data_IF_114927512942
#
_entry.id   IF_114927512942
#
_cell.length_a   1.000
_cell.length_b   1.000
_cell.length_c   1.000
_cell.angle_alpha   90.00
_cell.angle_beta   90.00
_cell.angle_gamma   90.00
#
_symmetry.space_group_name_H-M   'P 1'
#
loop_
_entity.id
_entity.type
_entity.pdbx_description
1 polymer ?
#
# COMPACT_ATOMS: atom_id res chain seq x y z
N UNK A 1 3.79 13.67 -41.75
CA UNK A 1 3.75 12.26 -40.59
C UNK A 1 4.68 12.22 -38.98
N UNK A 2 4.09 13.08 -38.39
CA UNK A 2 4.94 13.66 -37.25
C UNK A 2 4.10 12.60 -35.86
N UNK A 3 5.13 11.60 -35.68
CA UNK A 3 5.19 10.89 -34.52
C UNK A 3 4.77 11.47 -33.16
N UNK A 4 3.61 10.79 -32.78
CA UNK A 4 2.60 11.26 -31.62
C UNK A 4 4.31 10.70 -30.35
N UNK A 5 4.15 11.70 -29.43
CA UNK A 5 5.08 10.99 -28.46
C UNK A 5 4.28 9.90 -27.35
N UNK A 6 4.96 8.83 -26.88
CA UNK A 6 4.58 7.73 -26.70
C UNK A 6 4.52 8.30 -25.15
N UNK A 7 3.39 8.54 -24.41
CA UNK A 7 3.68 9.02 -22.98
C UNK A 7 3.13 7.26 -22.78
N UNK A 8 3.70 6.57 -22.65
CA UNK A 8 3.70 5.24 -21.38
C UNK A 8 3.17 6.05 -20.43
N UNK A 9 2.19 5.57 -20.01
CA UNK A 9 0.98 6.14 -18.62
C UNK A 9 2.48 5.52 -17.72
N UNK A 10 3.22 5.95 -16.67
CA UNK A 10 3.90 5.47 -16.05
C UNK A 10 2.25 4.62 -14.89
N UNK A 11 2.16 3.89 -15.06
CA UNK A 11 1.81 2.98 -13.32
C UNK A 11 2.16 3.27 -12.57
N UNK A 12 2.40 4.24 -11.64
CA UNK A 12 2.36 4.54 -10.74
C UNK A 12 2.22 3.06 -9.77
N UNK A 13 2.40 1.91 -9.65
CA UNK A 13 2.27 0.59 -9.02
C UNK A 13 3.38 0.68 -7.96
N UNK A 14 2.73 1.68 -7.12
CA UNK A 14 4.65 2.10 -6.50
C UNK A 14 3.72 1.10 -5.01
N UNK A 15 4.15 0.08 -4.28
CA UNK A 15 4.19 -0.49 -3.17
C UNK A 15 4.97 -1.49 -2.88
N UNK A 16 5.56 -1.81 -1.91
CA UNK A 16 6.63 -2.57 -1.63
C UNK A 16 5.88 -4.30 -1.19
N UNK A 17 6.75 -5.30 -1.73
CA UNK A 17 6.41 -6.54 -1.14
C UNK A 17 7.70 -6.77 0.21
N UNK A 18 6.86 -7.56 1.61
CA UNK A 18 7.70 -7.47 2.80
C UNK A 18 7.17 -8.89 3.52
N UNK A 19 8.42 -9.80 3.56
CA UNK A 19 7.83 -10.95 4.69
C UNK A 19 7.96 -10.45 6.30
N UNK A 20 6.72 -10.13 6.86
CA UNK A 20 7.30 -9.41 8.52
C UNK A 20 5.75 -10.07 9.16
N UNK A 21 6.20 -10.15 10.50
CA UNK A 21 4.67 -10.22 11.10
C UNK A 21 4.30 -8.85 11.06
N UNK A 22 2.92 -9.17 11.63
CA UNK A 22 2.12 -8.03 11.86
C UNK A 22 2.92 -6.98 12.29
N UNK A 23 3.16 -7.50 13.95
CA UNK A 23 3.75 -5.76 14.82
C UNK A 23 4.72 -4.81 14.11
N UNK A 24 5.66 -5.68 12.81
CA UNK A 24 6.44 -4.94 11.92
C UNK A 24 5.26 -3.80 11.17
N UNK A 25 4.66 -4.12 10.51
CA UNK A 25 3.44 -3.02 10.20
C UNK A 25 3.10 -2.10 11.18
N UNK A 26 2.39 -2.72 12.60
CA UNK A 26 2.56 -1.42 12.97
C UNK A 26 3.12 -0.41 13.57
N UNK A 27 4.40 -0.85 13.57
CA UNK A 27 5.78 -0.36 14.04
C UNK A 27 6.43 0.77 12.79
N UNK A 28 5.68 0.03 11.59
CA UNK A 28 5.98 0.85 10.39
C UNK A 28 5.05 2.09 10.05
N UNK A 29 3.49 1.68 10.39
CA UNK A 29 2.85 2.75 10.43
C UNK A 29 2.61 3.85 11.76
N UNK A 30 3.30 3.70 13.13
CA UNK A 30 3.59 4.64 13.59
C UNK A 30 4.35 5.38 13.39
N UNK A 31 5.96 5.65 12.22
CA UNK A 31 6.81 6.17 12.28
C UNK A 31 6.48 6.79 11.36
N UNK A 32 5.41 6.85 10.17
CA UNK A 32 4.80 7.57 8.89
C UNK A 32 3.34 8.44 9.56
N UNK A 33 2.64 7.81 10.31
CA UNK A 33 1.26 8.00 10.32
C UNK A 33 1.18 8.60 11.86
N UNK A 34 0.34 10.50 11.50
CA UNK A 34 0.18 10.75 13.39
C UNK A 34 -0.83 10.10 13.50
N UNK A 35 -1.05 9.36 15.00
CA UNK A 35 -2.36 9.11 15.72
C UNK A 35 -3.48 8.37 14.36
N UNK A 36 -3.51 6.89 14.84
CA UNK A 36 -3.96 6.40 13.65
C UNK A 36 -4.88 5.13 14.09
N UNK A 37 -6.07 4.56 13.45
CA UNK A 37 -6.85 3.89 13.62
C UNK A 37 -6.10 2.30 12.89
N UNK A 38 -6.56 1.31 13.38
CA UNK A 38 -6.23 -0.11 12.65
C UNK A 38 -7.51 -0.64 12.09
N UNK A 39 -8.13 -0.69 11.11
CA UNK A 39 -8.79 -1.52 10.52
C UNK A 39 -8.45 -3.01 9.59
N UNK A 40 -9.59 -3.52 10.20
CA UNK A 40 -9.22 -5.14 9.34
C UNK A 40 -10.17 -4.88 8.19
N UNK A 41 -10.54 -5.26 6.91
CA UNK A 41 -11.13 -5.27 5.78
C UNK A 41 -11.01 -6.48 5.34
N UNK A 42 -11.76 -7.32 5.52
CA UNK A 42 -11.96 -9.04 4.94
C UNK A 42 -12.12 -9.07 3.50
N UNK A 43 -11.41 -9.77 2.84
CA UNK A 43 -11.96 -10.05 1.40
C UNK A 43 -13.36 -9.47 1.16
N UNK A 44 -14.70 -10.06 1.55
CA UNK A 44 -15.45 -9.89 1.34
C UNK A 44 -16.50 -8.32 1.17
N UNK A 45 -15.35 -7.30 1.80
CA UNK A 45 -15.41 -6.22 2.01
C UNK A 45 -15.82 -5.33 3.60
N UNK A 46 -16.39 -6.30 4.70
CA UNK A 46 -16.60 -6.29 5.41
C UNK A 46 -15.12 -5.49 6.26
N UNK A 47 -15.61 -4.41 6.93
CA UNK A 47 -14.77 -3.84 7.53
C UNK A 47 -15.15 -3.76 9.11
N UNK A 48 -13.27 -3.36 10.24
CA UNK A 48 -13.99 -3.91 11.37
C UNK A 48 -12.51 -3.67 12.04
N UNK A 49 -12.67 -3.89 13.03
CA UNK A 49 -11.58 -3.98 14.24
C UNK A 49 -10.52 -5.11 13.99
N UNK A 50 -9.44 -5.17 13.93
CA UNK A 50 -8.39 -6.35 14.06
C UNK A 50 -8.57 -7.36 15.19
N UNK A 51 -9.23 -8.57 14.80
CA UNK A 51 -9.73 -9.28 16.02
C UNK A 51 -9.32 -10.68 15.28
N UNK A 52 -8.70 -11.53 15.95
CA UNK A 52 -7.88 -12.88 15.55
C UNK A 52 -6.81 -12.71 14.10
N UNK A 53 -7.31 -13.77 13.27
CA UNK A 53 -6.18 -14.30 12.61
C UNK A 53 -6.31 -13.44 10.93
N UNK A 54 -5.55 -12.82 10.56
CA UNK A 54 -5.87 -12.13 9.17
C UNK A 54 -4.93 -13.56 8.34
N UNK A 55 -6.02 -13.54 7.36
CA UNK A 55 -6.47 -14.74 6.43
C UNK A 55 -5.28 -14.27 4.91
N UNK A 56 -4.66 -14.56 4.00
CA UNK A 56 -4.35 -14.63 2.86
C UNK A 56 -5.81 -13.59 1.94
N UNK A 57 -5.48 -12.37 1.51
CA UNK A 57 -6.22 -11.76 0.49
C UNK A 57 -7.14 -10.70 1.62
N UNK A 58 -6.99 -10.73 3.48
CA UNK A 58 -7.46 -9.47 4.35
C UNK A 58 -6.55 -8.42 4.21
N UNK A 59 -7.08 -7.22 4.51
CA UNK A 59 -6.61 -5.86 4.62
C UNK A 59 -6.43 -5.16 5.48
N UNK A 60 -5.38 -4.81 6.19
CA UNK A 60 -5.17 -3.84 7.14
C UNK A 60 -4.74 -2.27 6.67
N UNK A 61 -5.43 -1.53 7.13
CA UNK A 61 -5.16 -0.08 6.75
C UNK A 61 -4.76 0.60 8.04
N UNK A 62 -4.10 1.04 8.44
CA UNK A 62 -3.42 2.26 8.82
C UNK A 62 -4.45 3.58 8.44
N UNK A 63 -5.05 4.47 8.84
CA UNK A 63 -5.56 5.42 8.63
C UNK A 63 -5.56 6.87 9.75
N UNK A 64 -4.94 7.26 9.39
CA UNK A 64 -4.50 9.01 10.12
C UNK A 64 -6.09 9.16 10.72
N UNK A 65 -6.34 9.54 12.07
CA UNK A 65 -7.30 10.18 12.39
C UNK A 65 -7.26 11.89 12.17
N UNK A 66 -7.45 12.29 11.14
CA UNK A 66 -7.66 13.60 10.77
C UNK A 66 -8.63 13.86 9.42
N UNK A 67 -9.47 14.55 9.64
CA UNK A 67 -10.72 14.98 9.05
C UNK A 67 -10.92 15.37 7.35
N UNK A 68 -9.41 15.70 7.35
CA UNK A 68 -8.98 16.00 5.74
C UNK A 68 -7.84 15.35 5.21
N UNK A 69 -7.98 14.48 4.08
CA UNK A 69 -7.41 13.52 3.27
C UNK A 69 -6.79 12.88 4.42
N UNK A 70 -6.86 12.19 5.23
CA UNK A 70 -6.09 11.25 5.98
C UNK A 70 -5.13 10.34 5.19
N UNK A 71 -3.65 9.97 5.45
CA UNK A 71 -3.07 9.15 5.39
C UNK A 71 -3.36 7.73 5.63
N UNK A 72 -3.18 6.76 4.66
CA UNK A 72 -2.96 5.13 4.90
C UNK A 72 -2.16 4.48 4.45
N UNK A 73 -1.52 3.66 5.37
CA UNK A 73 -0.90 2.70 4.83
C UNK A 73 -1.52 1.87 5.01
N UNK A 74 -1.52 0.87 3.58
CA UNK A 74 -2.28 -0.37 2.89
C UNK A 74 -1.60 -1.44 3.56
N UNK A 75 -1.73 -2.74 4.10
CA UNK A 75 -0.99 -3.58 4.11
C UNK A 75 -2.31 -4.76 3.76
N UNK A 76 -1.79 -5.34 2.49
CA UNK A 76 -3.07 -6.59 2.11
C UNK A 76 -2.36 -8.06 2.29
N UNK A 77 -2.10 -8.69 2.96
CA UNK A 77 -1.81 -10.08 3.24
C UNK A 77 -1.56 -11.12 1.63
N UNK A 78 -0.59 -11.37 1.56
CA UNK A 78 -0.37 -12.10 0.17
C UNK A 78 -0.47 -13.77 1.01
N UNK A 79 0.50 -14.06 1.85
CA UNK A 79 0.99 -15.46 1.88
C UNK A 79 1.59 -15.31 3.47
N UNK A 80 1.34 -16.68 4.26
CA UNK A 80 1.73 -16.89 4.97
C UNK A 80 2.50 -14.79 5.97
N UNK A 81 3.69 -14.83 6.41
CA UNK A 81 3.88 -13.45 6.35
C UNK A 81 4.18 -12.51 5.58
N UNK A 82 4.04 -12.98 4.34
CA UNK A 82 4.07 -12.41 2.74
C UNK A 82 2.92 -10.95 2.75
N UNK A 83 3.54 -9.49 2.71
CA UNK A 83 2.64 -8.48 2.87
C UNK A 83 2.78 -7.72 1.32
N UNK A 84 1.74 -6.96 0.62
CA UNK A 84 2.23 -6.21 -0.25
C UNK A 84 1.87 -4.91 0.66
N UNK A 85 2.31 -3.92 0.49
CA UNK A 85 2.22 -2.49 1.09
C UNK A 85 2.24 -1.13 -0.10
N UNK A 86 0.86 -0.28 0.19
CA UNK A 86 0.53 1.09 -0.85
C UNK A 86 0.66 1.78 0.47
N UNK A 87 0.97 3.33 0.13
CA UNK A 87 0.93 4.34 0.60
C UNK A 87 -0.40 5.29 0.16
N UNK A 88 -1.76 5.60 0.72
CA UNK A 88 -1.91 6.52 -0.14
C UNK A 88 -2.65 7.42 0.53
N UNK A 89 -3.60 8.11 0.21
CA UNK A 89 -4.66 9.39 0.88
C UNK A 89 -5.74 9.59 0.12
N UNK A 90 -6.65 9.76 0.95
CA UNK A 90 -8.23 9.80 0.72
C UNK A 90 -8.29 10.76 -0.80
N UNK A 91 -8.56 10.60 -1.87
CA UNK A 91 -9.44 11.92 -2.12
C UNK A 91 -10.40 12.68 -2.26
N UNK A 92 -10.48 13.95 -2.11
CA UNK A 92 -11.67 14.18 -2.32
C UNK A 92 -12.66 14.07 -3.32
N UNK A 93 -14.32 14.00 -2.71
CA UNK A 93 -14.93 13.65 -3.80
C UNK A 93 -15.21 14.50 -4.99
N UNK A 94 -15.04 15.56 -4.77
CA UNK A 94 -14.76 17.40 -5.89
C UNK A 94 -12.97 16.69 -6.44
N UNK A 95 -12.24 15.76 -6.13
CA UNK A 95 -10.83 15.65 -6.71
C UNK A 95 -10.38 16.98 -6.19
N UNK A 96 -8.52 16.66 -6.32
CA UNK A 96 -7.57 17.74 -5.93
C UNK A 96 -8.18 19.20 -6.77
N UNK A 97 -8.47 20.38 -6.17
CA UNK A 97 -8.76 21.42 -6.71
C UNK A 97 -7.62 21.99 -7.45
N UNK A 98 -6.64 21.84 -7.65
CA UNK A 98 -5.31 21.71 -8.50
C UNK A 98 -4.73 20.85 -8.65
N UNK A 99 -3.52 20.63 -10.07
CA UNK A 99 -2.73 19.87 -10.12
C UNK A 99 -1.33 20.01 -9.37
N UNK A 100 -1.20 20.93 -8.88
CA UNK A 100 -0.19 21.08 -7.96
C UNK A 100 -0.62 20.13 -6.41
N UNK A 101 -2.09 20.67 -6.17
CA UNK A 101 -2.31 19.63 -4.78
C UNK A 101 -2.29 18.47 -4.85
N UNK A 102 -2.78 17.64 -5.97
CA UNK A 102 -2.45 16.43 -6.69
C UNK A 102 -0.82 16.10 -6.77
N UNK A 103 0.14 16.56 -6.98
CA UNK A 103 1.45 16.13 -6.85
C UNK A 103 1.74 16.39 -5.49
N UNK A 104 1.25 17.34 -4.71
CA UNK A 104 1.85 17.57 -3.48
C UNK A 104 1.25 16.17 -2.60
N UNK A 105 0.10 15.32 -2.93
CA UNK A 105 -0.02 14.02 -2.26
C UNK A 105 0.42 13.34 -2.99
N UNK A 106 0.73 12.90 -4.38
CA UNK A 106 1.73 11.92 -4.80
C UNK A 106 3.04 12.04 -4.09
N UNK A 107 3.75 13.23 -3.62
CA UNK A 107 5.05 13.53 -3.24
C UNK A 107 4.98 12.90 -1.59
N UNK A 108 3.91 13.33 -1.07
CA UNK A 108 3.69 12.86 0.00
C UNK A 108 3.50 11.35 0.09
N UNK A 109 2.89 10.61 -0.67
CA UNK A 109 2.50 9.16 -0.32
C UNK A 109 4.04 8.70 -0.74
N UNK A 110 4.70 8.48 -1.74
CA UNK A 110 6.52 8.47 -2.58
C UNK A 110 7.16 8.36 -1.05
N UNK A 111 6.96 9.63 -0.50
CA UNK A 111 8.02 9.35 0.66
C UNK A 111 7.57 9.02 1.71
N UNK A 112 6.07 8.47 1.89
CA UNK A 112 5.74 7.62 2.99
C UNK A 112 6.40 6.39 2.86
N UNK A 113 5.92 5.80 1.41
CA UNK A 113 6.40 4.61 1.59
C UNK A 113 7.81 4.52 1.48
N UNK A 114 8.62 5.22 0.96
CA UNK A 114 9.88 5.20 0.99
C UNK A 114 10.55 5.29 2.86
N UNK A 115 9.86 6.00 3.51
CA UNK A 115 10.17 5.97 5.15
C UNK A 115 9.58 4.75 5.60
N UNK A 116 8.75 3.85 5.03
CA UNK A 116 8.30 2.34 5.81
C UNK A 116 9.27 1.78 4.84
N UNK A 117 9.86 1.63 4.11
CA UNK A 117 10.75 0.68 3.52
C UNK A 117 12.07 1.25 3.99
N UNK A 118 12.63 2.34 4.81
CA UNK A 118 13.66 2.72 5.39
C UNK A 118 13.46 1.94 6.83
N UNK A 119 12.40 2.07 7.61
CA UNK A 119 11.71 1.10 8.97
C UNK A 119 12.41 -0.56 8.73
N UNK A 120 11.75 -0.83 7.34
CA UNK A 120 11.92 -2.38 7.26
C UNK A 120 13.71 -2.70 7.39
N UNK A 121 14.32 -1.92 6.08
CA UNK A 121 15.60 -2.39 6.18
C UNK A 121 16.42 -2.51 7.20
N UNK A 122 16.27 -0.74 7.31
CA UNK A 122 17.49 -0.32 8.41
C UNK A 122 16.84 -0.43 9.72
N UNK A 123 16.12 -0.55 9.95
CA UNK A 123 15.83 -0.49 11.40
C UNK A 123 15.60 -1.92 11.87
N UNK A 124 14.50 -2.40 11.08
CA UNK A 124 14.51 -3.93 11.70
C UNK A 124 15.28 -5.14 10.73
N UNK A 125 16.17 -4.82 10.05
CA UNK A 125 16.96 -5.66 8.96
C UNK A 125 16.07 -6.58 7.94
N UNK A 126 14.77 -5.90 7.77
CA UNK A 126 13.99 -6.64 6.93
C UNK A 126 13.97 -6.37 5.57
N UNK A 127 14.83 -7.26 4.37
CA UNK A 127 14.32 -6.93 2.98
C UNK A 127 12.64 -6.89 2.47
N UNK A 128 12.89 -5.53 1.32
CA UNK A 128 11.76 -5.67 0.96
C UNK A 128 12.20 -5.56 -0.52
N UNK A 129 11.34 -5.78 -1.38
CA UNK A 129 11.43 -5.42 -2.66
C UNK A 129 10.18 -4.78 -3.13
N UNK A 130 10.93 -4.23 -4.62
CA UNK A 130 9.39 -3.38 -5.37
C UNK A 130 8.77 -4.43 -6.11
N UNK A 131 7.40 -3.91 -6.01
CA UNK A 131 6.43 -4.81 -6.76
C UNK A 131 6.40 -4.93 -7.92
N UNK A 132 6.92 -3.95 -8.55
CA UNK A 132 7.39 -4.15 -10.12
C UNK A 132 8.49 -4.51 -10.80
N UNK A 133 9.43 -5.17 -9.44
CA UNK A 133 10.67 -6.05 -9.94
C UNK A 133 10.35 -7.65 -9.62
N UNK A 134 9.35 -7.38 -8.62
CA UNK A 134 9.23 -9.00 -7.59
C UNK A 134 8.62 -9.85 -8.48
N UNK A 135 9.32 -10.84 -8.57
CA UNK A 135 9.14 -11.99 -9.28
C UNK A 135 8.37 -13.24 -7.92
N UNK A 136 7.20 -13.89 -8.21
CA UNK A 136 6.34 -14.94 -7.19
C UNK A 136 7.23 -16.63 -7.72
N UNK A 137 7.87 -17.03 -6.36
CA UNK A 137 8.92 -18.17 -6.80
C UNK A 137 7.76 -19.36 -7.19
N UNK A 138 6.72 -19.50 -6.64
CA UNK A 138 6.26 -20.57 -6.97
C UNK A 138 5.35 -20.04 -7.91
N UNK A 139 5.41 -21.17 -9.37
CA UNK A 139 4.28 -20.50 -10.83
C UNK A 139 2.54 -20.52 -9.86
N UNK A 140 2.71 -21.52 -9.35
CA UNK A 140 0.67 -22.74 -8.74
C UNK A 140 0.40 -21.16 -7.66
N UNK A 141 0.60 -20.59 -7.58
CA UNK A 141 0.03 -19.11 -6.44
C UNK A 141 0.44 -17.85 -7.04
N UNK A 142 1.38 -17.36 -8.51
CA UNK A 142 1.43 -16.25 -8.85
C UNK A 142 0.63 -15.81 -9.30
N UNK A 143 -0.62 -16.49 -10.31
CA UNK A 143 -1.56 -15.77 -10.89
C UNK A 143 -2.58 -15.27 -9.55
N UNK A 144 -2.59 -16.03 -8.40
CA UNK A 144 -3.70 -15.39 -7.48
C UNK A 144 -2.86 -14.59 -6.50
N UNK A 145 -1.90 -14.46 -6.48
CA UNK A 145 -0.81 -13.23 -5.88
C UNK A 145 -0.94 -12.05 -7.16
N UNK A 146 -0.42 -12.24 -7.89
CA UNK A 146 -0.69 -10.97 -8.89
C UNK A 146 -2.16 -10.28 -8.94
N UNK A 147 -3.23 -11.30 -9.23
CA UNK A 147 -4.82 -10.88 -8.55
C UNK A 147 -5.03 -10.30 -7.17
N UNK A 148 -4.42 -10.36 -6.42
CA UNK A 148 -4.49 -9.86 -5.09
C UNK A 148 -3.85 -8.44 -5.53
N UNK A 149 -2.72 -8.11 -5.83
CA UNK A 149 -1.81 -6.99 -5.57
C UNK A 149 -2.46 -5.98 -6.72
N UNK A 150 -3.38 -7.14 -8.13
CA UNK A 150 -4.07 -6.19 -9.03
C UNK A 150 -5.23 -5.53 -8.34
N UNK A 151 -5.65 -6.25 -7.90
CA UNK A 151 -6.92 -6.17 -7.20
C UNK A 151 -6.72 -4.66 -6.08
N UNK A 152 -6.14 -4.58 -5.39
CA UNK A 152 -5.79 -3.85 -4.32
C UNK A 152 -5.41 -2.25 -5.11
N UNK A 153 -3.92 -2.67 -5.82
CA UNK A 153 -3.70 -1.18 -7.06
C UNK A 153 -5.70 -0.68 -7.60
N UNK A 154 -6.22 -1.49 -7.75
CA UNK A 154 -7.15 -0.87 -9.01
C UNK A 154 -8.21 -0.11 -7.63
N UNK A 155 -8.18 -0.78 -6.21
CA UNK A 155 -9.02 -0.51 -4.78
C UNK A 155 -8.67 0.87 -4.44
N UNK A 156 -7.41 0.75 -4.13
CA UNK A 156 -6.34 1.79 -3.38
C UNK A 156 -5.11 3.01 -4.22
N UNK A 157 -5.27 2.45 -5.07
CA UNK A 157 -4.32 3.71 -6.02
C UNK A 157 -4.93 4.54 -6.60
N UNK A 158 -4.90 5.64 -6.97
CA UNK A 158 -6.17 6.32 -7.23
C UNK A 158 -5.24 7.69 -8.39
#
# INVERSE_FOLDING_TARGET
>A
MSSQPNTRSTRNEEGIIVRAELEHLRKAAEKVLFEYEEILEKRDGQRGPVIGHVQTGDTIIFREDIDLFPAEIVAIKIWEDLWYIISTSEIPPSGFPTTKDAMRAGKAEERRLRMVREFFERDQGIETEDVTEWKPDKRADADKILGLITSATKKWVH
#
